data_IF_166019748815
#
_entry.id   IF_166019748815
#
_cell.length_a   1.000
_cell.length_b   1.000
_cell.length_c   1.000
_cell.angle_alpha   90.00
_cell.angle_beta   90.00
_cell.angle_gamma   90.00
#
_symmetry.space_group_name_H-M   'P 1'
#
loop_
_entity.id
_entity.type
_entity.pdbx_description
1 polymer ?
#
# COMPACT_ATOMS: atom_id res chain seq x y z
N UNK A 1 25.62 -19.93 5.72
CA UNK A 1 25.57 -21.27 5.56
C UNK A 1 23.79 -21.55 6.14
N UNK A 2 23.34 -20.68 7.20
CA UNK A 2 22.32 -20.58 7.31
C UNK A 2 20.95 -20.17 6.60
N UNK A 3 22.06 -18.98 5.68
CA UNK A 3 20.86 -17.97 4.93
C UNK A 3 20.59 -18.64 3.83
N UNK A 4 21.35 -19.61 3.35
CA UNK A 4 21.65 -20.29 1.82
C UNK A 4 20.46 -21.69 2.22
N UNK A 5 20.40 -21.98 3.21
CA UNK A 5 19.34 -23.31 3.56
C UNK A 5 18.22 -22.90 3.99
N UNK A 6 18.30 -21.92 4.62
CA UNK A 6 16.61 -21.10 4.36
C UNK A 6 15.74 -20.63 2.97
N UNK A 7 17.09 -19.99 2.46
CA UNK A 7 16.60 -20.07 0.32
C UNK A 7 16.15 -21.56 0.16
N UNK A 8 16.84 -21.89 0.18
CA UNK A 8 16.39 -23.43 -0.77
C UNK A 8 15.35 -23.97 0.31
N UNK A 9 14.92 -23.95 1.89
CA UNK A 9 13.88 -24.42 2.37
C UNK A 9 12.42 -23.76 1.46
N UNK A 10 12.43 -22.62 0.77
CA UNK A 10 11.53 -21.50 0.77
C UNK A 10 11.57 -21.81 -0.86
N UNK A 11 12.43 -22.75 -1.37
CA UNK A 11 12.27 -22.99 -2.90
C UNK A 11 11.30 -24.64 -2.66
N UNK A 12 11.14 -24.99 -1.82
CA UNK A 12 10.31 -26.39 -1.50
C UNK A 12 8.91 -26.20 -2.30
N UNK A 13 8.65 -27.10 -2.90
CA UNK A 13 6.82 -26.78 -3.69
C UNK A 13 6.59 -26.72 -2.44
N UNK A 14 6.18 -27.57 -0.95
CA UNK A 14 4.85 -27.50 0.07
C UNK A 14 5.28 -26.05 0.38
N UNK A 15 6.22 -25.42 0.40
CA UNK A 15 6.41 -24.15 1.40
C UNK A 15 6.16 -23.06 0.36
N UNK A 16 6.38 -22.80 -1.31
CA UNK A 16 5.90 -22.16 -1.91
C UNK A 16 4.14 -22.46 -2.17
N UNK A 17 3.55 -23.64 -1.91
CA UNK A 17 2.11 -23.83 -1.75
C UNK A 17 1.65 -23.17 -0.74
N UNK A 18 2.29 -23.26 0.53
CA UNK A 18 1.87 -22.57 1.81
C UNK A 18 1.85 -21.01 1.36
N UNK A 19 3.12 -20.45 1.47
CA UNK A 19 3.00 -18.82 0.87
C UNK A 19 2.11 -18.52 -0.05
N UNK A 20 1.76 -19.14 -1.11
CA UNK A 20 0.58 -19.41 -1.88
C UNK A 20 -0.79 -19.13 -1.58
N UNK A 21 -0.90 -20.03 -0.64
CA UNK A 21 -2.39 -20.06 0.32
C UNK A 21 -2.36 -19.02 1.20
N UNK A 22 -1.11 -18.91 1.83
CA UNK A 22 -1.38 -17.49 3.12
C UNK A 22 -1.29 -16.03 2.06
N UNK A 23 -0.59 -16.13 0.84
CA UNK A 23 -0.79 -14.73 0.19
C UNK A 23 -1.57 -14.56 -0.21
N UNK A 24 -2.52 -15.21 -1.03
CA UNK A 24 -4.33 -15.34 -1.09
C UNK A 24 -5.18 -14.54 0.12
N UNK A 25 -5.07 -15.15 0.87
CA UNK A 25 -5.61 -14.67 2.33
C UNK A 25 -5.28 -13.07 2.87
N UNK A 26 -4.01 -12.54 2.51
CA UNK A 26 -3.87 -11.61 2.63
C UNK A 26 -4.10 -10.33 1.36
N UNK A 27 -4.21 -10.73 -0.20
CA UNK A 27 -4.27 -10.28 -1.21
C UNK A 27 -6.28 -9.77 -0.55
N UNK A 28 -6.76 -11.19 -0.29
CA UNK A 28 -8.51 -11.04 -0.37
C UNK A 28 -8.40 -9.80 0.91
N UNK A 29 -7.66 -9.57 1.72
CA UNK A 29 -7.92 -8.41 2.46
C UNK A 29 -7.53 -7.31 2.23
N UNK A 30 -6.42 -7.04 1.31
CA UNK A 30 -6.28 -5.72 0.43
C UNK A 30 -7.42 -5.49 -0.18
N UNK A 31 -7.70 -6.63 -1.07
CA UNK A 31 -9.38 -6.45 -2.09
C UNK A 31 -10.00 -5.88 -1.60
N UNK A 32 -10.58 -6.46 -0.33
CA UNK A 32 -11.67 -6.09 0.80
C UNK A 32 -11.22 -4.68 1.14
N UNK A 33 -10.98 -4.13 1.92
CA UNK A 33 -10.47 -2.98 2.48
C UNK A 33 -10.28 -2.20 0.92
N UNK A 34 -9.80 -2.21 -0.28
CA UNK A 34 -9.52 -1.56 -1.38
C UNK A 34 -10.90 -1.34 -1.59
N UNK A 35 -11.90 -2.62 -1.93
CA UNK A 35 -13.62 -1.84 -2.13
C UNK A 35 -14.32 -1.36 -0.93
N UNK A 36 -13.73 -1.60 -0.19
CA UNK A 36 -14.69 -0.66 1.30
C UNK A 36 -14.50 0.85 1.24
N UNK A 37 -13.25 0.73 1.56
CA UNK A 37 -12.48 1.63 2.17
C UNK A 37 -12.30 2.83 0.70
N UNK A 38 -12.20 2.68 -0.33
CA UNK A 38 -11.49 3.53 -1.47
C UNK A 38 -12.62 3.77 -2.06
N UNK A 39 -13.59 5.00 -2.28
CA UNK A 39 -14.56 5.45 -2.68
C UNK A 39 -13.80 5.40 -4.31
N UNK A 40 -14.34 4.59 -5.22
CA UNK A 40 -13.79 4.73 -6.80
C UNK A 40 -15.03 4.59 -7.63
N UNK A 41 -15.27 5.00 -8.51
CA UNK A 41 -16.52 5.12 -9.78
C UNK A 41 -15.55 5.23 -11.17
N UNK A 42 -16.41 4.88 -12.30
CA UNK A 42 -15.69 4.78 -13.41
C UNK A 42 -14.41 6.06 -13.61
N UNK A 43 -15.27 7.10 -13.51
CA UNK A 43 -14.95 8.51 -13.59
C UNK A 43 -13.59 8.39 -12.69
N UNK A 44 -13.36 8.38 -11.72
CA UNK A 44 -12.48 8.14 -10.77
C UNK A 44 -11.08 8.35 -11.09
N UNK A 45 -10.58 9.74 -11.25
CA UNK A 45 -9.05 8.79 -11.28
C UNK A 45 -7.77 8.27 -10.18
N UNK A 46 -7.02 7.36 -10.34
CA UNK A 46 -6.44 6.57 -9.17
C UNK A 46 -5.20 6.61 -9.74
N UNK A 47 -4.18 7.27 -8.46
CA UNK A 47 -2.61 6.96 -8.80
C UNK A 47 -2.28 5.62 -7.73
N UNK A 48 -1.67 4.93 -8.40
CA UNK A 48 -1.14 3.36 -7.05
C UNK A 48 0.18 3.81 -7.16
N UNK A 49 0.81 3.89 -6.34
CA UNK A 49 2.02 3.79 -5.69
C UNK A 49 2.82 2.53 -4.84
N UNK A 50 4.09 2.08 -5.77
CA UNK A 50 4.16 0.69 -5.64
C UNK A 50 3.42 -0.07 -6.34
N UNK A 51 3.12 -0.15 -7.26
CA UNK A 51 1.87 -0.90 -7.92
C UNK A 51 2.21 -2.32 -8.26
N UNK A 52 4.04 -2.39 -8.32
CA UNK A 52 3.92 -3.78 -8.57
C UNK A 52 3.80 -4.20 -10.06
N UNK A 53 3.45 -5.36 -10.22
CA UNK A 53 2.93 -6.02 -11.34
C UNK A 53 1.69 -5.98 -11.70
N UNK A 54 0.74 -4.99 -11.51
CA UNK A 54 -0.35 -4.41 -11.20
C UNK A 54 -1.73 -4.76 -10.76
N UNK A 55 -1.69 -5.45 -9.72
CA UNK A 55 -2.43 -6.50 -9.12
C UNK A 55 -3.79 -5.95 -8.69
N UNK A 56 -3.66 -4.35 -8.39
CA UNK A 56 -4.58 -3.60 -8.26
C UNK A 56 -5.47 -3.45 -9.23
N UNK A 57 -4.90 -2.85 -10.59
CA UNK A 57 -5.63 -2.45 -11.75
C UNK A 57 -6.91 -3.49 -12.24
N UNK A 58 -6.33 -4.49 -11.56
CA UNK A 58 -7.87 -5.93 -11.79
C UNK A 58 -8.74 -5.29 -11.33
N UNK A 59 -8.84 -4.50 -10.05
CA UNK A 59 -10.26 -3.92 -8.62
C UNK A 59 -10.18 -2.84 -8.98
N UNK A 60 -9.63 -2.07 -9.13
CA UNK A 60 -10.17 -1.02 -9.49
C UNK A 60 -10.82 -0.48 -10.70
N UNK A 61 -12.18 0.27 -10.47
CA UNK A 61 -13.24 0.34 -10.94
C UNK A 61 -13.27 2.01 -11.99
N UNK A 62 -12.19 2.73 -11.58
CA UNK A 62 -11.84 3.81 -11.94
C UNK A 62 -10.50 3.74 -13.30
N UNK A 63 -10.14 5.46 -13.56
CA UNK A 63 -9.32 5.35 -14.54
C UNK A 63 -7.78 5.06 -13.45
N UNK A 64 -7.09 3.79 -13.76
CA UNK A 64 -5.85 3.58 -12.88
C UNK A 64 -4.87 4.22 -14.05
N UNK A 65 -3.68 4.64 -12.83
CA UNK A 65 -2.27 4.92 -12.86
C UNK A 65 -1.54 4.35 -12.11
N UNK A 66 -0.56 3.50 -12.25
CA UNK A 66 0.32 2.75 -11.35
C UNK A 66 1.80 3.17 -11.33
N UNK A 67 2.44 3.74 -10.34
CA UNK A 67 4.33 3.52 -10.54
C UNK A 67 4.74 2.40 -9.87
N UNK A 68 6.01 2.11 -10.00
CA UNK A 68 6.73 1.28 -9.24
C UNK A 68 7.73 1.75 -10.42
N UNK A 69 9.33 1.86 -9.42
CA UNK A 69 10.40 1.59 -9.24
C UNK A 69 11.30 0.72 -10.52
N UNK A 70 10.54 -0.29 -10.48
CA UNK A 70 11.32 -1.40 -10.77
C UNK A 70 10.32 -1.54 -12.16
N UNK A 71 10.99 -1.33 -13.36
CA UNK A 71 10.81 -1.39 -15.00
C UNK A 71 10.34 -2.74 -15.51
N UNK A 72 10.90 -3.75 -14.63
CA UNK A 72 10.25 -5.15 -15.29
C UNK A 72 8.78 -5.25 -14.71
N UNK A 73 8.59 -4.88 -13.35
CA UNK A 73 7.20 -4.95 -13.07
C UNK A 73 6.54 -3.96 -13.94
N UNK A 74 6.91 -2.95 -13.99
CA UNK A 74 5.79 -1.91 -15.35
C UNK A 74 5.60 -2.60 -16.17
N UNK A 75 6.66 -3.10 -16.98
CA UNK A 75 6.30 -4.31 -18.12
C UNK A 75 5.42 -4.97 -18.02
N UNK A 76 5.61 -6.10 -16.54
CA UNK A 76 4.29 -6.67 -16.74
C UNK A 76 3.20 -6.74 -16.07
N UNK A 77 3.12 -5.67 -15.82
CA UNK A 77 1.64 -4.49 -15.62
C UNK A 77 1.57 -4.07 -16.96
N UNK A 78 1.74 -3.35 -17.48
CA UNK A 78 1.42 -2.40 -18.82
C UNK A 78 0.88 -3.81 -19.86
N UNK A 79 1.34 -5.29 -20.07
CA UNK A 79 0.89 -5.84 -20.81
C UNK A 79 -0.10 -7.11 -19.87
N UNK A 80 -0.21 -7.06 -19.12
CA UNK A 80 -1.44 -7.56 -17.85
C UNK A 80 -2.19 -7.00 -17.88
N UNK A 81 -2.46 -5.35 -18.08
CA UNK A 81 -3.65 -4.61 -18.34
C UNK A 81 -3.81 -3.46 -19.00
N UNK A 82 -3.83 -3.55 -20.26
CA UNK A 82 -3.53 -2.84 -21.61
C UNK A 82 -4.10 -1.29 -21.68
N UNK A 83 -5.29 -1.42 -20.53
CA UNK A 83 -5.83 0.01 -20.51
C UNK A 83 -5.74 0.56 -19.35
N UNK A 84 -4.99 0.49 -18.84
CA UNK A 84 -4.23 0.96 -17.23
C UNK A 84 -3.01 2.01 -17.62
N UNK A 85 -2.67 2.74 -17.26
CA UNK A 85 -1.41 3.34 -17.40
C UNK A 85 -0.15 2.90 -16.16
N UNK A 86 1.11 2.88 -16.86
CA UNK A 86 1.99 2.29 -15.78
C UNK A 86 3.36 2.65 -16.46
N UNK A 87 4.04 3.95 -15.35
CA UNK A 87 5.22 4.50 -15.06
C UNK A 87 6.29 3.64 -14.21
N UNK A 88 7.65 3.86 -14.83
CA UNK A 88 8.66 3.52 -14.12
C UNK A 88 8.96 4.79 -13.37
N UNK A 89 9.07 5.37 -11.87
CA UNK A 89 9.28 6.29 -10.91
C UNK A 89 9.17 6.16 -9.75
N UNK A 90 9.80 6.74 -8.71
CA UNK A 90 10.30 6.86 -7.73
C UNK A 90 9.08 7.13 -7.31
N UNK A 91 8.38 6.83 -6.14
CA UNK A 91 7.17 7.05 -5.06
C UNK A 91 7.56 8.71 -4.33
N UNK A 92 8.62 8.87 -3.78
CA UNK A 92 9.55 9.82 -3.37
C UNK A 92 9.49 10.98 -3.95
N UNK A 93 9.43 11.14 -5.39
CA UNK A 93 9.27 12.17 -6.58
C UNK A 93 8.31 12.07 -7.45
N UNK A 94 7.46 11.99 -7.93
CA UNK A 94 6.59 12.14 -8.82
C UNK A 94 6.38 13.01 -9.94
N UNK A 95 6.52 12.63 -11.37
CA UNK A 95 6.38 13.69 -12.43
C UNK A 95 5.14 13.97 -12.66
N UNK A 96 4.37 13.66 -12.14
CA UNK A 96 3.01 14.22 -12.01
C UNK A 96 2.43 15.65 -11.59
N UNK A 97 2.01 16.67 -12.90
CA UNK A 97 1.07 17.95 -11.63
C UNK A 97 0.62 17.65 -10.65
N UNK A 98 0.60 18.71 -10.21
CA UNK A 98 -0.31 19.17 -8.53
C UNK A 98 -2.13 19.13 -8.91
N UNK A 99 -2.02 18.42 -8.51
CA UNK A 99 -4.03 17.99 -8.48
C UNK A 99 -4.70 17.17 -9.64
N UNK A 100 -3.55 16.40 -10.10
CA UNK A 100 -3.84 15.36 -10.89
C UNK A 100 -4.66 14.11 -10.82
N UNK A 101 -4.98 13.87 -9.45
CA UNK A 101 -5.29 12.58 -9.69
C UNK A 101 -6.79 13.13 -8.66
N UNK A 102 -7.77 11.92 -8.41
CA UNK A 102 -9.29 12.40 -7.61
C UNK A 102 -8.47 11.67 -6.38
N UNK A 103 -8.00 10.51 -6.27
CA UNK A 103 -7.10 9.73 -4.87
C UNK A 103 -5.63 9.13 -5.35
N UNK A 104 -5.44 9.06 -4.29
CA UNK A 104 -4.03 8.12 -4.69
C UNK A 104 -3.85 6.98 -3.35
N UNK A 105 -3.51 5.68 -4.12
CA UNK A 105 -3.29 4.34 -2.65
C UNK A 105 -1.89 4.09 -3.01
N UNK A 106 -2.00 3.31 -1.51
CA UNK A 106 -0.40 2.62 -2.10
C UNK A 106 -0.71 1.19 -1.10
N UNK A 107 -0.47 0.13 -1.67
CA UNK A 107 -1.00 -1.29 -1.16
C UNK A 107 0.19 -1.98 -1.11
N UNK A 108 0.65 -2.47 0.15
CA UNK A 108 1.68 -3.94 0.33
C UNK A 108 3.11 -3.29 0.21
N UNK A 109 3.08 -1.96 0.09
CA UNK A 109 3.95 -0.92 -0.11
C UNK A 109 5.33 -0.50 1.05
N UNK A 110 4.61 0.00 1.93
CA UNK A 110 5.53 0.81 2.48
C UNK A 110 6.32 0.40 4.19
N UNK A 111 5.97 -1.29 3.98
CA UNK A 111 7.30 -1.86 4.62
C UNK A 111 8.52 -2.27 3.99
N UNK A 112 8.70 -2.12 2.98
CA UNK A 112 9.45 -1.70 2.18
C UNK A 112 10.38 -0.50 1.84
N UNK A 113 9.76 0.78 2.28
CA UNK A 113 10.34 1.93 2.71
C UNK A 113 10.59 2.85 4.13
N UNK A 114 11.92 3.14 4.27
CA UNK A 114 12.55 4.22 4.99
C UNK A 114 11.12 4.96 5.75
N UNK A 115 11.62 5.57 6.79
CA UNK A 115 10.79 6.69 7.81
C UNK A 115 10.73 7.88 6.63
N UNK A 116 11.71 8.37 6.13
CA UNK A 116 12.17 9.66 5.13
C UNK A 116 11.16 8.86 3.44
N UNK A 117 11.31 7.90 3.27
CA UNK A 117 10.91 7.55 2.04
C UNK A 117 9.40 7.46 2.11
N UNK A 118 8.91 6.83 3.07
CA UNK A 118 7.31 6.97 3.39
C UNK A 118 6.79 8.44 3.74
N UNK A 119 7.37 9.38 4.38
CA UNK A 119 7.63 10.60 4.72
C UNK A 119 7.21 11.21 3.02
N UNK A 120 8.48 11.23 2.12
CA UNK A 120 8.58 11.68 0.77
C UNK A 120 7.34 11.30 -0.05
N UNK A 121 6.87 9.68 0.06
CA UNK A 121 5.80 9.16 -0.75
C UNK A 121 4.65 9.73 -0.49
N UNK A 122 4.31 10.36 1.61
CA UNK A 122 3.23 11.03 1.55
C UNK A 122 2.84 12.31 0.92
N UNK A 123 4.12 13.05 1.23
CA UNK A 123 3.92 14.41 0.45
C UNK A 123 3.77 14.74 -0.87
N UNK A 124 3.83 13.90 -1.45
CA UNK A 124 3.58 13.52 -2.96
C UNK A 124 2.87 12.92 -3.35
N UNK A 125 1.99 11.97 -2.72
CA UNK A 125 0.71 11.67 -3.19
C UNK A 125 -0.05 12.75 -2.85
N UNK A 126 0.23 13.05 -1.50
CA UNK A 126 -1.13 14.59 -1.09
C UNK A 126 -0.96 15.52 -2.28
N UNK A 127 0.17 15.72 -2.97
CA UNK A 127 0.17 16.85 -3.93
C UNK A 127 -0.25 16.55 -5.21
N UNK A 128 -0.07 15.49 -5.78
CA UNK A 128 -0.62 15.18 -6.82
C UNK A 128 -2.37 15.08 -6.59
N UNK A 129 -3.06 14.48 -5.74
CA UNK A 129 -4.33 14.14 -5.38
C UNK A 129 -5.04 15.61 -5.11
N UNK A 130 -6.29 16.08 -6.04
CA UNK A 130 -7.06 17.35 -6.19
C UNK A 130 -7.21 17.51 -4.61
N UNK A 131 -7.70 19.18 -3.95
CA UNK A 131 -8.38 19.14 -2.86
C UNK A 131 -9.82 18.47 -2.80
N UNK A 132 -9.67 18.02 -1.70
CA UNK A 132 -10.95 17.23 -1.16
C UNK A 132 -10.81 15.27 -1.41
N UNK A 133 -9.66 15.51 -2.11
CA UNK A 133 -9.20 14.15 -2.12
C UNK A 133 -8.26 13.17 -1.16
N UNK A 134 -8.04 12.12 -1.24
CA UNK A 134 -7.22 11.56 -0.15
C UNK A 134 -5.93 10.65 -1.03
N UNK A 135 -5.12 10.35 0.08
CA UNK A 135 -4.58 9.17 -0.14
C UNK A 135 -4.45 8.16 1.35
N UNK A 136 -4.73 6.64 0.11
CA UNK A 136 -5.05 5.76 1.24
C UNK A 136 -3.98 4.65 1.06
N UNK A 137 -3.74 4.47 2.12
CA UNK A 137 -2.85 3.53 2.72
C UNK A 137 -3.28 1.82 3.09
N UNK A 138 -2.74 0.67 2.65
CA UNK A 138 -3.56 -0.47 2.79
C UNK A 138 -1.91 -1.73 2.81
N UNK A 139 -1.51 -1.86 4.15
CA UNK A 139 -0.09 -2.29 4.74
C UNK A 139 -0.32 -3.21 5.22
N UNK A 140 0.34 -4.47 5.73
CA UNK A 140 0.48 -5.13 6.01
C UNK A 140 0.94 -4.99 7.70
N UNK A 141 0.95 -4.99 8.85
CA UNK A 141 1.49 -4.33 9.78
C UNK A 141 1.65 -5.79 10.76
N UNK A 142 2.77 -5.51 11.78
CA UNK A 142 3.17 -6.03 12.76
C UNK A 142 1.82 -6.14 13.57
N UNK A 143 2.01 -7.47 14.49
CA UNK A 143 0.56 -7.68 15.30
C UNK A 143 0.85 -6.87 16.66
N UNK A 144 -0.22 -5.98 17.58
CA UNK A 144 0.52 -5.46 18.72
C UNK A 144 0.77 -6.26 19.79
N UNK A 145 0.16 -7.64 19.50
CA UNK A 145 0.29 -8.71 20.82
C UNK A 145 1.59 -9.65 20.54
N UNK A 146 2.63 -9.26 21.59
CA UNK A 146 3.81 -10.07 21.46
C UNK A 146 3.75 -11.65 21.42
N UNK A 147 2.10 -12.28 22.05
CA UNK A 147 2.40 -13.77 21.92
C UNK A 147 1.60 -13.89 20.55
N UNK A 148 2.29 -13.56 19.55
CA UNK A 148 1.60 -13.79 18.20
C UNK A 148 3.72 -13.97 17.61
N UNK A 149 4.12 -14.38 18.78
CA UNK A 149 5.31 -14.56 17.63
C UNK A 149 5.62 -15.48 16.85
N UNK A 150 4.75 -16.51 16.03
CA UNK A 150 4.82 -16.88 15.42
C UNK A 150 4.32 -16.13 13.88
N UNK A 151 3.33 -14.75 13.78
CA UNK A 151 3.12 -13.99 13.11
C UNK A 151 4.38 -13.29 12.94
N UNK A 152 4.73 -12.84 14.07
CA UNK A 152 6.21 -11.67 13.83
C UNK A 152 7.37 -12.88 13.24
N UNK A 153 7.43 -13.78 13.28
CA UNK A 153 8.90 -14.64 12.40
C UNK A 153 8.61 -14.42 11.36
N UNK A 154 7.05 -15.15 10.69
CA UNK A 154 6.33 -14.63 9.32
C UNK A 154 6.85 -14.16 8.88
N UNK A 155 6.52 -12.56 9.49
CA UNK A 155 6.08 -11.12 9.08
C UNK A 155 7.81 -10.86 8.88
N UNK A 156 9.12 -11.50 9.42
CA UNK A 156 10.57 -10.97 9.14
C UNK A 156 10.87 -11.97 7.91
N UNK A 157 10.23 -12.84 7.90
CA UNK A 157 10.36 -14.34 6.18
C UNK A 157 9.15 -13.89 5.14
N UNK A 158 8.63 -12.61 4.91
CA UNK A 158 8.37 -11.47 4.04
C UNK A 158 9.88 -10.55 3.82
N UNK A 159 9.44 -10.20 2.52
CA UNK A 159 11.16 -9.13 1.99
C UNK A 159 10.80 -8.12 2.43
N UNK A 160 9.55 -7.48 3.57
CA UNK A 160 9.88 -6.49 4.08
C UNK A 160 11.11 -6.44 4.73
N UNK A 161 11.28 -4.99 4.22
CA UNK A 161 12.78 -4.33 5.59
C UNK A 161 12.50 -4.01 6.17
N UNK A 162 11.37 -2.90 6.48
CA UNK A 162 10.50 -1.52 7.30
C UNK A 162 9.55 -2.07 8.06
N UNK A 163 9.28 -3.64 8.68
CA UNK A 163 7.77 -4.03 9.03
C UNK A 163 7.64 -2.99 9.93
N UNK A 164 6.41 -2.79 10.32
CA UNK A 164 5.58 -1.52 11.61
C UNK A 164 4.78 -1.89 11.90
N UNK A 165 4.36 -1.38 13.09
CA UNK A 165 3.06 -1.54 13.71
C UNK A 165 1.92 -0.48 13.61
N UNK A 166 1.23 -0.27 13.72
CA UNK A 166 -0.34 0.31 13.40
C UNK A 166 0.15 1.70 14.06
N UNK A 167 0.64 2.38 15.27
CA UNK A 167 1.57 3.54 15.51
C UNK A 167 2.04 3.82 14.87
N UNK A 168 3.24 2.96 15.06
CA UNK A 168 4.36 3.39 14.35
C UNK A 168 4.20 3.75 12.69
N UNK A 169 3.42 3.50 11.69
CA UNK A 169 3.29 3.60 10.65
C UNK A 169 2.10 5.14 10.81
N UNK A 170 1.18 5.52 11.39
CA UNK A 170 0.82 6.06 11.29
C UNK A 170 1.44 7.39 12.12
N UNK A 171 2.67 7.08 13.10
CA UNK A 171 3.18 7.87 13.61
C UNK A 171 4.14 8.49 12.29
N UNK A 172 4.68 8.18 11.84
CA UNK A 172 5.27 8.41 10.00
C UNK A 172 5.05 9.00 9.13
N UNK A 173 3.04 8.71 9.19
CA UNK A 173 2.47 9.47 8.34
C UNK A 173 1.83 10.89 8.69
N UNK A 174 1.63 10.61 10.67
CA UNK A 174 1.59 12.39 11.03
C UNK A 174 2.46 13.26 10.87
N UNK A 175 3.78 12.69 10.82
CA UNK A 175 4.87 14.03 10.76
C UNK A 175 4.65 15.07 9.45
N UNK A 176 3.43 14.73 8.54
CA UNK A 176 3.46 15.44 7.28
C UNK A 176 1.86 15.46 7.19
N UNK A 177 1.05 14.59 6.87
CA UNK A 177 -0.15 14.61 7.12
C UNK A 177 -1.42 14.42 8.38
N UNK A 178 -2.60 14.32 8.11
CA UNK A 178 -3.43 14.00 9.27
C UNK A 178 -4.09 12.94 9.01
N UNK A 179 -4.17 12.00 9.75
CA UNK A 179 -4.58 10.59 9.67
C UNK A 179 -6.20 10.69 10.11
N UNK A 180 -7.26 10.58 9.17
CA UNK A 180 -8.49 11.02 9.32
C UNK A 180 -9.26 10.02 9.70
N UNK A 181 -9.11 8.47 9.47
CA UNK A 181 -9.63 6.99 9.37
C UNK A 181 -8.67 6.05 9.49
N UNK A 182 -9.10 4.85 10.05
CA UNK A 182 -7.51 3.97 10.44
C UNK A 182 -8.90 2.52 10.61
N UNK A 183 -8.52 1.55 10.38
CA UNK A 183 -9.14 0.39 10.26
C UNK A 183 -7.97 -0.84 10.09
N UNK A 184 -8.60 -2.05 10.87
CA UNK A 184 -7.63 -2.97 11.16
C UNK A 184 -8.15 -4.01 10.74
N UNK A 185 -7.86 -4.97 9.84
CA UNK A 185 -8.40 -6.74 9.50
C UNK A 185 -7.39 -7.46 9.89
N UNK A 186 -7.97 -8.40 10.81
CA UNK A 186 -7.17 -9.39 11.68
C UNK A 186 -7.07 -10.45 10.89
N UNK A 187 -5.66 -11.13 10.49
CA UNK A 187 -5.27 -12.00 10.19
C UNK A 187 -4.48 -13.42 10.65
N UNK A 188 -4.69 -14.26 9.92
CA UNK A 188 -3.67 -15.30 11.10
C UNK A 188 -2.62 -15.77 10.94
N UNK A 189 -1.80 -14.93 9.52
CA UNK A 189 -0.50 -14.28 9.70
C UNK A 189 0.30 -13.30 9.65
N UNK A 190 -0.81 -12.27 9.57
CA UNK A 190 -0.47 -10.69 9.45
C UNK A 190 -1.79 -10.40 9.50
N UNK A 191 -1.99 -8.76 10.45
CA UNK A 191 -3.05 -7.75 10.33
C UNK A 191 -2.47 -7.40 9.32
N UNK A 192 -4.07 -6.59 8.53
CA UNK A 192 -3.91 -5.56 7.33
C UNK A 192 -4.06 -4.45 7.90
N UNK A 193 -3.70 -2.70 7.65
CA UNK A 193 -4.25 -1.93 8.32
C UNK A 193 -4.94 -0.93 6.86
N UNK A 194 -5.67 -0.52 7.28
CA UNK A 194 -6.08 1.11 6.29
C UNK A 194 -5.89 1.97 6.95
N UNK A 195 -4.96 3.07 6.46
CA UNK A 195 -5.27 4.32 6.72
C UNK A 195 -5.56 5.39 5.64
N UNK A 196 -6.79 6.64 6.03
CA UNK A 196 -7.25 7.73 5.06
C UNK A 196 -6.34 8.62 5.57
N UNK A 197 -5.72 9.38 4.30
CA UNK A 197 -4.76 10.31 4.92
C UNK A 197 -5.18 11.35 4.24
N UNK A 198 -5.09 12.57 4.63
CA UNK A 198 -5.37 13.99 4.08
C UNK A 198 -4.19 15.70 4.32
N UNK A 199 -4.43 16.33 3.45
CA UNK A 199 -3.51 17.46 4.05
C UNK A 199 -3.60 17.91 5.63
N UNK A 200 -2.75 18.60 6.19
CA UNK A 200 -2.79 18.83 7.57
C UNK A 200 -4.08 20.08 7.07
N UNK A 201 -4.57 20.15 8.19
CA UNK A 201 -5.89 20.98 8.86
C UNK A 201 -7.27 20.71 7.50
N UNK A 202 -7.11 19.78 6.48
CA UNK A 202 -8.02 19.89 5.60
C UNK A 202 -9.48 19.71 6.85
N UNK A 203 -9.47 18.62 7.49
CA UNK A 203 -10.75 18.37 8.38
C UNK A 203 -10.93 19.68 9.15
N UNK A 204 -10.32 20.65 9.15
CA UNK A 204 -11.12 21.97 10.09
C UNK A 204 -11.80 22.87 9.46
N UNK A 205 -12.07 22.10 7.55
CA UNK A 205 -12.67 22.80 6.79
C UNK A 205 -14.28 22.26 6.51
N UNK A 206 -14.05 21.24 6.52
CA UNK A 206 -15.16 20.13 6.52
C UNK A 206 -16.47 20.49 7.50
N UNK A 207 -16.32 20.92 9.31
CA UNK A 207 -16.64 21.14 10.29
C UNK A 207 -17.71 22.33 10.08
N UNK A 208 -17.77 23.39 9.55
CA UNK A 208 -18.18 24.40 8.97
C UNK A 208 -19.31 24.63 8.33
N UNK A 209 -19.66 23.33 7.67
CA UNK A 209 -20.83 23.58 6.23
C UNK A 209 -22.04 22.70 6.46
N UNK A 210 -23.12 22.74 7.56
CA UNK A 210 -23.76 22.27 8.01
C UNK A 210 -25.04 23.09 8.88
#
# INVERSE_FOLDING_TARGET
>A
MIRKAIERALEHPAVYNINQFFGQSTVRRYRTLLAEEVPCGAETSVLDLGCGTGVTAGVVTGRYSGVDINPDYIDTAQRRYPHAKFFTMDCSRLGFPDASFDLATTIATTHHLTDAELESMTIEALRVVRPGGAFHIIDAILPVNRRAFAKELFFRMDRGRFPRQLDELTGVVLRRADVVHRRVLNGPLHDVAYLRVVPRGANAAGAGAQ
#
